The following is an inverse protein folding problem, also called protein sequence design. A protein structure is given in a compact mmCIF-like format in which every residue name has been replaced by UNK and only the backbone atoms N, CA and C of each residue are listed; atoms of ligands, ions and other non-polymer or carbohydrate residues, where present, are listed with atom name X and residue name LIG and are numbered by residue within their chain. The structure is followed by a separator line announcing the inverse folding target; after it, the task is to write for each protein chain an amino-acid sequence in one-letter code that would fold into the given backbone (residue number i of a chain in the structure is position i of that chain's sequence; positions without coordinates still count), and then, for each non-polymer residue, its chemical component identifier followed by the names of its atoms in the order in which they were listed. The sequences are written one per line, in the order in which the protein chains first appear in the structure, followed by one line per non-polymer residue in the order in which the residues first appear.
data_IF_730789810131
#
_entry.id   IF_730789810131
#
_cell.length_a   1.000
_cell.length_b   1.000
_cell.length_c   1.000
_cell.angle_alpha   90.00
_cell.angle_beta   90.00
_cell.angle_gamma   90.00
#
_symmetry.space_group_name_H-M   'P 1'
#
loop_
_entity.id
_entity.type
_entity.pdbx_description
1 polymer ?
#
# COMPACT_ATOMS: atom_id res chain seq x y z
N UNK A 1 32.25 55.86 -10.17
CA UNK A 1 30.89 55.26 -11.08
C UNK A 1 29.60 54.53 -10.22
N UNK A 2 28.57 55.26 -9.69
CA UNK A 2 27.80 54.46 -8.56
C UNK A 2 26.42 53.83 -9.21
N UNK A 3 26.21 52.75 -9.42
CA UNK A 3 25.06 52.31 -10.41
C UNK A 3 23.70 52.60 -9.08
N UNK A 4 23.26 53.29 -10.07
CA UNK A 4 21.66 53.44 -9.21
C UNK A 4 20.61 52.03 -9.09
N UNK A 5 20.27 51.12 -7.72
CA UNK A 5 19.74 50.14 -7.81
C UNK A 5 18.34 50.88 -7.79
N UNK A 6 17.73 50.48 -8.94
CA UNK A 6 16.02 50.80 -8.69
C UNK A 6 14.87 49.88 -8.09
N UNK A 7 14.85 50.75 -7.32
CA UNK A 7 13.77 49.79 -6.23
C UNK A 7 12.22 49.07 -6.78
N UNK A 8 12.16 49.55 -7.81
CA UNK A 8 10.73 48.94 -8.82
C UNK A 8 11.06 48.25 -9.56
N UNK A 9 13.06 47.55 -9.57
CA UNK A 9 13.03 46.01 -10.14
C UNK A 9 13.11 44.99 -9.27
N UNK A 10 13.65 45.13 -8.04
CA UNK A 10 13.71 44.26 -6.73
C UNK A 10 11.93 44.00 -6.66
N UNK A 11 10.66 44.80 -6.60
CA UNK A 11 9.73 44.92 -6.47
C UNK A 11 9.27 44.19 -7.04
N UNK A 12 9.43 44.03 -8.53
CA UNK A 12 8.92 42.90 -9.66
C UNK A 12 9.34 41.91 -9.47
N UNK A 13 10.65 41.43 -9.46
CA UNK A 13 11.35 40.42 -9.23
C UNK A 13 10.57 39.74 -8.12
N UNK A 14 10.35 39.70 -7.39
CA UNK A 14 9.64 39.53 -5.65
C UNK A 14 8.13 38.90 -5.96
N UNK A 15 7.34 39.67 -6.33
CA UNK A 15 6.22 39.81 -7.15
C UNK A 15 5.81 38.44 -8.34
N UNK A 16 6.84 38.33 -9.31
CA UNK A 16 7.06 37.02 -9.95
C UNK A 16 7.49 36.27 -8.85
N UNK A 17 8.65 35.93 -8.23
CA UNK A 17 8.84 34.99 -7.61
C UNK A 17 7.43 34.23 -6.28
N UNK A 18 7.32 35.30 -5.91
CA UNK A 18 5.79 34.96 -4.98
C UNK A 18 4.36 34.23 -5.98
N UNK A 19 4.13 34.86 -6.97
CA UNK A 19 3.03 34.57 -8.19
C UNK A 19 3.69 33.00 -8.54
N UNK A 20 4.93 32.79 -8.87
CA UNK A 20 5.60 31.44 -9.15
C UNK A 20 5.76 30.63 -8.41
N UNK A 21 5.52 30.99 -6.91
CA UNK A 21 5.29 29.99 -5.32
C UNK A 21 4.04 29.64 -5.31
N UNK A 22 2.96 30.74 -5.22
CA UNK A 22 1.54 30.19 -5.49
C UNK A 22 1.09 29.18 -6.56
N UNK A 23 1.92 29.58 -7.80
CA UNK A 23 1.24 28.68 -8.87
C UNK A 23 1.67 27.66 -8.52
N UNK A 24 3.17 27.24 -8.28
CA UNK A 24 3.64 25.58 -8.35
C UNK A 24 3.13 25.26 -6.70
N UNK A 25 2.65 25.69 -5.75
CA UNK A 25 2.26 25.20 -4.57
C UNK A 25 0.81 24.99 -4.58
N UNK A 26 -0.21 25.74 -5.73
CA UNK A 26 -0.99 25.67 -5.90
C UNK A 26 -2.18 24.39 -6.49
N UNK A 27 -1.17 24.33 -8.10
CA UNK A 27 -0.83 22.90 -8.51
C UNK A 27 -1.00 21.35 -7.80
N UNK A 28 0.38 21.51 -7.13
CA UNK A 28 0.55 20.30 -6.26
C UNK A 28 -0.52 19.76 -5.18
N UNK A 29 -1.05 20.83 -4.92
CA UNK A 29 -2.36 20.46 -3.89
C UNK A 29 -3.55 20.02 -4.27
N UNK A 30 -3.85 20.87 -5.50
CA UNK A 30 -5.12 20.34 -6.36
C UNK A 30 -5.08 19.21 -7.15
N UNK A 31 -3.60 18.60 -7.62
CA UNK A 31 -3.50 17.29 -7.91
C UNK A 31 -3.33 16.32 -7.26
N UNK A 32 -3.41 16.30 -5.79
CA UNK A 32 -3.68 15.28 -4.99
C UNK A 32 -4.86 14.97 -4.14
N UNK A 33 -5.73 16.64 -4.65
CA UNK A 33 -7.18 16.25 -4.29
C UNK A 33 -8.01 15.57 -5.13
N UNK A 34 -7.63 15.51 -6.51
CA UNK A 34 -8.04 15.29 -8.19
C UNK A 34 -7.69 13.67 -7.76
N UNK A 35 -7.19 12.76 -7.20
CA UNK A 35 -6.79 11.61 -7.43
C UNK A 35 -8.00 10.83 -7.00
N UNK A 36 -8.75 10.10 -8.04
CA UNK A 36 -9.61 9.49 -8.29
C UNK A 36 -10.00 8.76 -6.79
N UNK A 37 -10.87 8.84 -5.58
CA UNK A 37 -10.48 8.52 -4.55
C UNK A 37 -10.96 6.97 -4.83
N UNK A 38 -10.27 5.95 -4.54
CA UNK A 38 -10.25 3.93 -5.03
C UNK A 38 -11.92 4.30 -4.26
N UNK A 39 -12.49 3.19 -5.62
CA UNK A 39 -13.64 3.21 -5.28
C UNK A 39 -13.69 2.08 -4.24
N UNK A 40 -15.04 2.26 -3.20
CA UNK A 40 -14.73 1.08 -2.06
C UNK A 40 -14.83 -0.34 -2.45
N UNK A 41 -14.09 -1.27 -2.05
CA UNK A 41 -14.28 -2.45 -2.94
C UNK A 41 -15.71 -2.76 -3.12
N UNK A 42 -16.10 -3.21 -3.89
CA UNK A 42 -17.73 -3.97 -4.56
C UNK A 42 -17.40 -5.16 -3.87
N UNK A 43 -18.05 -5.22 -3.10
CA UNK A 43 -18.35 -6.62 -2.33
C UNK A 43 -18.37 -7.89 -3.23
N UNK A 44 -17.46 -8.24 -3.88
CA UNK A 44 -17.80 -9.92 -4.70
C UNK A 44 -18.28 -10.41 -4.18
N UNK A 45 -19.23 -10.64 -5.42
CA UNK A 45 -21.00 -11.27 -5.97
C UNK A 45 -20.08 -12.47 -7.02
N UNK A 46 -20.62 -13.66 -7.04
CA UNK A 46 -20.83 -14.40 -7.56
C UNK A 46 -19.58 -15.50 -7.75
N UNK A 47 -19.07 -16.03 -8.95
CA UNK A 47 -17.96 -16.85 -9.07
C UNK A 47 -16.86 -16.23 -9.23
N UNK A 48 -15.51 -16.78 -8.99
CA UNK A 48 -14.47 -16.26 -9.48
C UNK A 48 -13.49 -17.68 -9.99
N UNK A 49 -13.41 -17.43 -11.64
CA UNK A 49 -12.73 -18.21 -12.05
C UNK A 49 -10.90 -17.92 -12.82
N UNK A 50 -10.01 -18.66 -12.23
CA UNK A 50 -8.77 -18.65 -12.69
C UNK A 50 -8.16 -19.92 -13.88
N UNK A 51 -7.22 -19.66 -14.01
CA UNK A 51 -6.23 -20.37 -15.20
C UNK A 51 -5.27 -20.14 -14.73
N UNK A 52 -4.23 -21.35 -14.31
CA UNK A 52 -3.07 -21.00 -13.86
C UNK A 52 -2.15 -22.19 -14.95
N UNK A 53 -1.13 -21.28 -15.60
CA UNK A 53 -0.34 -22.60 -16.48
C UNK A 53 0.52 -23.08 -15.52
N UNK A 54 0.30 -24.25 -15.09
CA UNK A 54 1.15 -25.32 -13.60
C UNK A 54 0.56 -26.26 -13.79
N UNK A 55 1.88 -27.61 -13.55
CA UNK A 55 1.11 -28.72 -13.15
C UNK A 55 0.94 -28.94 -11.24
N UNK A 56 -0.22 -29.12 -11.14
CA UNK A 56 -0.91 -28.87 -9.92
C UNK A 56 0.03 -30.33 -9.01
N UNK A 57 0.94 -30.35 -7.93
CA UNK A 57 1.22 -31.46 -7.04
C UNK A 57 0.36 -31.59 -6.06
N UNK A 58 0.49 -32.88 -5.63
CA UNK A 58 -0.43 -32.87 -4.71
C UNK A 58 0.15 -32.13 -3.12
N UNK A 59 1.45 -31.97 -2.71
CA UNK A 59 2.01 -31.44 -2.13
C UNK A 59 1.85 -30.20 -1.91
N UNK A 60 1.14 -29.31 -2.96
CA UNK A 60 0.60 -28.11 -2.62
C UNK A 60 -0.71 -27.89 -1.73
N UNK A 61 -1.37 -29.12 -1.36
CA UNK A 61 -2.69 -29.37 -0.71
C UNK A 61 -2.46 -28.95 0.73
N UNK A 62 -1.09 -29.58 1.55
CA UNK A 62 -0.45 -29.36 2.45
C UNK A 62 0.53 -28.61 2.86
N UNK A 63 0.02 -27.46 3.73
CA UNK A 63 0.95 -26.00 3.84
C UNK A 63 2.58 -26.62 4.90
N UNK A 64 2.46 -27.79 5.01
CA UNK A 64 3.62 -28.87 6.15
C UNK A 64 4.73 -29.09 5.17
N UNK A 65 4.06 -29.76 4.09
CA UNK A 65 4.97 -30.00 2.87
C UNK A 65 5.73 -29.08 1.93
N UNK A 66 5.65 -27.70 2.00
CA UNK A 66 5.72 -27.15 0.82
C UNK A 66 7.08 -26.31 1.07
N UNK A 67 8.09 -26.81 -0.13
CA UNK A 67 9.72 -26.47 0.08
C UNK A 67 10.05 -24.82 -0.63
N UNK A 68 8.95 -23.94 0.17
CA UNK A 68 9.47 -22.61 0.15
C UNK A 68 9.65 -21.79 -0.55
N UNK A 69 8.77 -22.15 -1.96
CA UNK A 69 8.63 -21.05 -3.45
C UNK A 69 7.00 -20.70 -3.20
N UNK A 70 7.25 -19.63 -4.10
CA UNK A 70 5.68 -19.24 -3.87
C UNK A 70 4.51 -19.45 -4.66
N UNK A 71 4.64 -20.42 -5.85
CA UNK A 71 3.60 -21.02 -6.49
C UNK A 71 2.45 -21.79 -5.76
N UNK A 72 2.68 -22.73 -5.10
CA UNK A 72 1.77 -23.51 -4.04
C UNK A 72 1.27 -22.53 -2.68
N UNK A 73 1.35 -20.83 -3.11
CA UNK A 73 0.70 -20.13 -2.06
C UNK A 73 -0.49 -19.88 -3.07
N UNK A 74 -1.17 -20.10 -4.11
CA UNK A 74 -2.49 -20.04 -5.10
C UNK A 74 -3.38 -20.56 -4.74
N UNK A 75 -2.48 -22.18 -4.45
CA UNK A 75 -3.61 -23.10 -3.70
C UNK A 75 -3.87 -23.33 -2.19
N UNK A 76 -3.01 -23.07 -1.40
CA UNK A 76 -2.61 -22.59 -0.18
C UNK A 76 -3.74 -21.83 0.48
N UNK A 77 -3.52 -20.24 -0.41
CA UNK A 77 -4.70 -19.19 0.13
C UNK A 77 -5.89 -19.45 -0.23
N UNK A 78 -5.84 -20.33 -1.06
CA UNK A 78 -7.43 -20.89 -1.35
C UNK A 78 -8.07 -21.69 -0.17
N UNK A 79 -7.01 -22.57 0.28
CA UNK A 79 -7.89 -23.44 0.94
C UNK A 79 -7.17 -23.25 2.73
N UNK A 80 -6.58 -22.57 2.65
CA UNK A 80 -5.49 -22.19 4.01
C UNK A 80 -5.90 -20.57 4.29
N UNK A 81 -6.10 -20.43 6.07
CA UNK A 81 -5.80 -19.18 6.39
C UNK A 81 -4.23 -19.14 7.55
N UNK A 82 -3.84 -18.05 7.34
CA UNK A 82 -2.66 -17.65 8.25
C UNK A 82 -3.14 -17.11 9.72
N UNK A 83 -2.79 -16.93 10.47
CA UNK A 83 -3.01 -15.84 12.07
C UNK A 83 -2.73 -14.08 11.04
N UNK A 84 -1.84 -14.25 10.22
CA UNK A 84 -1.31 -12.73 10.05
C UNK A 84 -0.73 -13.16 8.64
N UNK A 85 -1.04 -12.48 7.46
CA UNK A 85 -0.47 -12.46 5.99
C UNK A 85 -0.58 -11.62 4.77
N UNK A 86 0.34 -11.44 4.12
CA UNK A 86 0.33 -10.16 3.24
C UNK A 86 -1.20 -9.90 2.89
N UNK A 87 -2.10 -8.76 3.26
CA UNK A 87 -3.58 -8.66 2.22
C UNK A 87 -3.33 -7.29 1.23
N UNK A 88 -3.72 -6.80 0.54
CA UNK A 88 -4.07 -5.51 0.42
C UNK A 88 -4.14 -4.20 0.63
N UNK A 89 -2.91 -3.48 1.16
CA UNK A 89 -2.60 -2.23 2.24
C UNK A 89 -1.79 -2.91 3.09
N UNK A 90 -1.23 -3.80 3.26
CA UNK A 90 -0.31 -4.05 4.46
C UNK A 90 0.54 -5.21 4.38
N UNK A 91 1.64 -5.88 4.29
CA UNK A 91 2.66 -6.74 4.28
C UNK A 91 2.06 -7.77 5.72
N UNK A 92 1.58 -7.18 6.69
CA UNK A 92 0.95 -7.67 7.98
C UNK A 92 -0.15 -7.63 8.51
N UNK A 93 -1.19 -8.00 7.96
CA UNK A 93 -2.56 -7.91 7.48
C UNK A 93 -3.61 -9.10 8.63
N UNK A 94 -4.38 -8.65 9.65
CA UNK A 94 -4.84 -9.52 10.31
C UNK A 94 -5.65 -10.48 9.39
N UNK A 95 -5.78 -11.75 9.65
CA UNK A 95 -6.18 -12.54 8.76
C UNK A 95 -7.08 -13.78 10.17
N UNK A 96 -7.05 -14.81 10.12
CA UNK A 96 -7.44 -15.89 11.07
C UNK A 96 -7.46 -14.66 12.53
N UNK A 97 -6.47 -14.30 12.85
CA UNK A 97 -5.74 -13.52 14.13
C UNK A 97 -6.84 -11.95 13.76
N UNK A 98 -7.48 -11.32 14.24
CA UNK A 98 -7.97 -10.12 14.73
C UNK A 98 -7.25 -9.13 15.39
N UNK A 99 -6.57 -9.51 16.20
CA UNK A 99 -5.54 -8.55 16.45
C UNK A 99 -4.47 -9.43 17.64
N UNK A 100 -3.27 -8.99 17.70
CA UNK A 100 -1.91 -9.61 18.53
C UNK A 100 -0.86 -8.58 18.89
N UNK A 101 -0.33 -9.28 20.06
CA UNK A 101 0.22 -8.39 21.08
C UNK A 101 1.92 -9.25 21.18
N UNK A 102 2.60 -8.07 21.11
CA UNK A 102 4.14 -8.78 21.04
C UNK A 102 4.64 -8.12 22.60
N UNK A 103 5.53 -9.19 22.72
CA UNK A 103 6.45 -8.54 24.26
C UNK A 103 7.40 -8.09 24.10
N UNK A 104 7.72 -7.14 24.87
CA UNK A 104 8.87 -5.88 24.82
C UNK A 104 10.05 -6.48 24.54
N UNK A 105 10.16 -7.76 24.59
CA UNK A 105 11.37 -9.03 24.45
C UNK A 105 11.10 -9.38 23.04
N UNK A 106 10.27 -9.39 22.67
CA UNK A 106 9.97 -9.86 21.20
C UNK A 106 9.98 -11.63 21.34
N UNK A 107 9.62 -11.86 22.20
CA UNK A 107 9.71 -13.77 22.76
C UNK A 107 8.27 -14.14 22.65
N UNK A 108 7.17 -13.68 23.40
CA UNK A 108 6.20 -14.05 23.51
C UNK A 108 5.18 -13.16 22.36
N UNK A 109 4.02 -13.80 21.27
CA UNK A 109 3.16 -13.17 20.69
C UNK A 109 1.73 -13.91 21.14
N UNK A 110 0.73 -12.86 21.21
CA UNK A 110 -0.24 -13.15 21.84
C UNK A 110 -1.30 -12.98 20.98
N UNK A 111 -1.88 -13.96 20.08
CA UNK A 111 -3.62 -13.48 19.10
C UNK A 111 -4.27 -13.87 19.55
N UNK A 112 -5.40 -12.80 19.07
CA UNK A 112 -6.84 -12.77 19.26
C UNK A 112 -7.27 -13.04 17.93
N UNK A 113 -8.15 -14.87 17.87
CA UNK A 113 -8.89 -15.26 16.86
C UNK A 113 -10.53 -14.68 16.91
N UNK A 114 -10.66 -14.37 15.76
CA UNK A 114 -11.73 -14.39 15.31
C UNK A 114 -13.04 -15.54 16.06
#
# INVERSE_FOLDING_TARGET
MNPRHHPRRALVSAAVALSCALLLGGGLVAGAAAQPKPAAPHKPEGEMRWALYVTLAPAWFDPGDVAGFITPFWVLYGLHDALVKPMPGNLMTPSLAESWTVSPDHRVYDFKLR
#
